data_IF_010147424160
#
_entry.id   IF_010147424160
#
_cell.length_a   1.000
_cell.length_b   1.000
_cell.length_c   1.000
_cell.angle_alpha   90.00
_cell.angle_beta   90.00
_cell.angle_gamma   90.00
#
_symmetry.space_group_name_H-M   'P 1'
#
loop_
_entity.id
_entity.type
_entity.pdbx_description
1 polymer ?
#
# COMPACT_ATOMS: atom_id res chain seq x y z
N UNK A 1 30.18 9.85 -58.83
CA UNK A 1 28.95 10.60 -57.61
C UNK A 1 28.10 9.42 -57.61
N UNK A 2 27.84 8.59 -56.51
CA UNK A 2 26.32 7.55 -56.43
C UNK A 2 26.56 7.64 -54.91
N UNK A 3 25.50 8.52 -54.18
CA UNK A 3 25.22 8.46 -53.11
C UNK A 3 23.84 7.18 -53.04
N UNK A 4 24.56 6.19 -51.76
CA UNK A 4 23.58 4.80 -51.23
C UNK A 4 23.29 5.50 -50.06
N UNK A 5 21.82 5.41 -49.90
CA UNK A 5 21.15 5.88 -48.61
C UNK A 5 21.41 4.66 -47.70
N UNK A 6 22.05 4.74 -46.25
CA UNK A 6 21.77 3.86 -45.39
C UNK A 6 20.79 3.55 -45.12
N UNK A 7 20.11 2.78 -44.87
CA UNK A 7 18.62 2.31 -43.69
C UNK A 7 19.42 1.96 -42.45
N UNK A 8 19.34 2.57 -41.52
CA UNK A 8 19.63 2.31 -40.17
C UNK A 8 18.27 1.30 -39.63
N UNK A 9 18.50 0.68 -39.45
CA UNK A 9 18.03 -0.77 -38.48
C UNK A 9 17.63 -0.29 -37.33
N UNK A 10 16.63 0.43 -36.81
CA UNK A 10 16.29 0.71 -35.14
C UNK A 10 16.30 -0.38 -34.01
N UNK A 11 16.67 -1.09 -33.56
CA UNK A 11 16.30 -2.02 -32.58
C UNK A 11 15.45 -1.37 -31.47
N UNK A 12 13.76 -1.40 -31.09
CA UNK A 12 13.29 -1.18 -30.35
C UNK A 12 13.59 -2.39 -28.96
N UNK A 13 14.30 -1.14 -27.92
CA UNK A 13 15.04 -1.98 -27.18
C UNK A 13 13.47 -1.90 -25.89
N UNK A 14 12.62 -3.15 -25.46
CA UNK A 14 11.71 -3.02 -24.79
C UNK A 14 12.86 -2.75 -23.76
N UNK A 15 12.22 -1.70 -22.79
CA UNK A 15 12.45 -1.68 -21.89
C UNK A 15 11.15 -2.41 -20.90
N UNK A 16 11.73 -3.89 -20.40
CA UNK A 16 10.75 -4.29 -18.88
C UNK A 16 10.75 -2.98 -17.63
N UNK A 17 10.15 -2.10 -17.50
CA UNK A 17 9.36 -1.62 -16.35
C UNK A 17 9.35 -2.42 -15.07
N UNK A 18 10.32 -2.69 -14.37
CA UNK A 18 10.06 -3.48 -13.07
C UNK A 18 9.16 -2.86 -12.29
N UNK A 19 8.80 -4.18 -11.64
CA UNK A 19 7.24 -3.73 -10.70
C UNK A 19 8.28 -3.12 -8.77
N UNK A 20 7.79 -2.04 -8.69
CA UNK A 20 8.19 -1.00 -7.37
C UNK A 20 7.50 -1.89 -6.45
N UNK A 21 8.06 -3.09 -5.39
CA UNK A 21 8.19 -3.75 -4.85
C UNK A 21 7.70 -2.15 -3.24
N UNK A 22 7.28 -2.45 -2.31
CA UNK A 22 7.11 -1.86 -1.24
C UNK A 22 8.40 -1.80 -0.53
N UNK A 23 9.37 -0.40 -0.71
CA UNK A 23 10.71 -0.44 -0.20
C UNK A 23 10.46 -0.85 1.37
N UNK A 24 10.88 -2.38 1.37
CA UNK A 24 11.34 -2.17 2.51
C UNK A 24 13.01 -2.32 2.77
N UNK A 25 13.25 -1.48 4.12
CA UNK A 25 14.95 -0.38 3.94
C UNK A 25 15.03 -2.39 5.18
N UNK A 26 16.49 -2.13 5.64
CA UNK A 26 16.92 -3.10 6.23
C UNK A 26 18.22 -2.70 7.36
N UNK A 27 18.31 -3.38 8.43
CA UNK A 27 19.47 -2.70 9.30
C UNK A 27 19.83 -4.29 9.95
N UNK A 28 21.30 -4.47 10.42
CA UNK A 28 21.24 -5.43 11.00
C UNK A 28 22.49 -5.06 12.51
N UNK A 29 21.55 -6.20 13.17
CA UNK A 29 22.29 -5.95 14.77
C UNK A 29 22.49 -7.34 15.20
N UNK A 30 23.60 -7.07 15.83
CA UNK A 30 24.13 -8.08 16.73
C UNK A 30 23.88 -7.96 18.69
N UNK A 31 22.72 -8.58 18.88
CA UNK A 31 22.48 -8.55 20.14
C UNK A 31 23.03 -9.92 21.35
N UNK A 32 23.86 -10.37 20.64
CA UNK A 32 24.66 -11.48 21.62
C UNK A 32 23.85 -12.98 20.79
N UNK A 33 23.28 -13.99 21.26
CA UNK A 33 22.41 -14.92 20.85
C UNK A 33 21.55 -14.76 20.00
N UNK A 34 21.48 -15.28 18.33
CA UNK A 34 20.11 -14.23 17.53
C UNK A 34 19.30 -14.66 17.60
N UNK A 35 18.66 -16.25 18.38
CA UNK A 35 17.60 -16.59 18.65
C UNK A 35 16.82 -15.47 19.47
N UNK A 36 17.47 -15.50 20.76
CA UNK A 36 16.45 -14.31 21.18
C UNK A 36 16.42 -12.96 20.87
N UNK A 37 17.31 -13.00 19.96
CA UNK A 37 17.35 -11.58 18.88
C UNK A 37 16.08 -11.31 18.25
N UNK A 38 16.21 -12.37 16.94
CA UNK A 38 14.83 -12.60 15.83
C UNK A 38 13.63 -12.45 16.91
N UNK A 39 13.34 -13.25 17.88
CA UNK A 39 12.26 -12.88 18.59
C UNK A 39 11.67 -11.95 18.97
N UNK A 40 12.96 -11.37 19.67
CA UNK A 40 12.34 -9.96 19.96
C UNK A 40 11.89 -8.68 19.27
N UNK A 41 12.68 -8.88 18.07
CA UNK A 41 12.54 -7.64 17.08
C UNK A 41 11.65 -8.41 15.85
N UNK A 42 11.21 -9.57 16.42
CA UNK A 42 10.08 -10.11 15.31
C UNK A 42 8.50 -9.61 15.82
N UNK A 43 8.61 -9.22 16.72
CA UNK A 43 7.54 -9.04 17.81
C UNK A 43 7.00 -7.46 18.01
N UNK A 44 8.35 -7.06 17.50
CA UNK A 44 8.12 -5.27 17.03
C UNK A 44 6.97 -4.60 15.04
N UNK A 45 5.90 -3.71 15.84
CA UNK A 45 4.88 -3.84 14.53
C UNK A 45 5.72 -2.89 13.65
N UNK A 46 5.31 -3.23 12.25
CA UNK A 46 5.99 -3.09 11.12
C UNK A 46 7.50 -3.75 10.63
N UNK A 47 7.89 -4.35 11.19
CA UNK A 47 8.63 -5.79 11.16
C UNK A 47 8.27 -6.21 9.92
N UNK A 48 8.87 -6.36 8.84
CA UNK A 48 8.38 -7.18 7.87
C UNK A 48 8.98 -8.67 7.92
N UNK A 49 10.32 -8.72 8.48
CA UNK A 49 11.28 -10.21 8.19
C UNK A 49 12.47 -10.02 9.14
N UNK A 50 12.65 -11.44 9.80
CA UNK A 50 13.83 -11.33 10.95
C UNK A 50 14.69 -12.31 10.36
N UNK A 51 15.46 -12.14 9.71
CA UNK A 51 16.71 -13.51 9.40
C UNK A 51 17.86 -13.39 10.27
N UNK A 52 18.34 -14.85 10.83
CA UNK A 52 19.76 -14.52 11.49
C UNK A 52 20.45 -15.25 10.83
N UNK A 53 21.91 -14.82 11.05
CA UNK A 53 22.90 -14.67 10.52
C UNK A 53 24.68 -14.47 11.05
N UNK A 54 25.41 -14.20 10.25
CA UNK A 54 26.57 -13.97 10.91
C UNK A 54 28.00 -12.84 9.98
N UNK A 55 27.84 -11.80 10.54
CA UNK A 55 28.62 -10.59 10.09
C UNK A 55 29.84 -9.89 10.40
N UNK A 56 30.85 -9.33 9.80
CA UNK A 56 31.63 -8.42 9.74
C UNK A 56 32.64 -9.06 10.50
N UNK A 57 33.41 -10.72 9.80
CA UNK A 57 34.15 -10.76 10.62
C UNK A 57 35.12 -10.42 9.47
N UNK A 58 36.33 -11.24 9.34
CA UNK A 58 37.81 -11.21 8.19
C UNK A 58 37.24 -12.10 7.15
N UNK A 59 36.62 -13.24 7.27
CA UNK A 59 36.25 -14.65 6.45
C UNK A 59 35.19 -13.49 5.77
N UNK A 60 34.96 -13.91 4.23
CA UNK A 60 34.41 -13.70 3.72
C UNK A 60 33.18 -14.75 3.87
N UNK A 61 33.27 -15.98 3.72
CA UNK A 61 32.25 -17.03 3.47
C UNK A 61 32.23 -17.62 5.21
N UNK A 62 30.94 -17.88 5.96
CA UNK A 62 31.25 -19.05 7.29
C UNK A 62 30.13 -19.32 7.59
N UNK A 63 30.25 -20.53 8.66
CA UNK A 63 28.93 -21.20 9.03
C UNK A 63 29.01 -20.73 10.41
N UNK A 64 27.91 -21.93 11.39
CA UNK A 64 28.40 -21.78 12.67
C UNK A 64 28.95 -22.25 13.37
N UNK A 65 29.61 -23.44 12.89
CA UNK A 65 30.82 -24.34 13.26
C UNK A 65 32.18 -23.51 12.88
N UNK A 66 32.43 -22.37 11.88
CA UNK A 66 33.78 -22.05 11.30
C UNK A 66 33.26 -21.01 12.32
N UNK A 67 32.63 -19.95 12.61
CA UNK A 67 32.82 -18.77 13.85
C UNK A 67 32.83 -19.67 15.29
N UNK A 68 32.98 -20.80 15.77
CA UNK A 68 33.05 -21.37 17.35
C UNK A 68 34.32 -21.45 16.91
N UNK A 69 35.37 -22.16 15.77
CA UNK A 69 36.02 -22.60 15.78
C UNK A 69 37.38 -21.49 16.13
N UNK A 70 36.88 -20.58 15.06
CA UNK A 70 37.60 -19.29 15.04
C UNK A 70 37.43 -18.91 16.51
N UNK A 71 36.35 -18.52 17.38
CA UNK A 71 36.96 -17.64 18.68
C UNK A 71 37.10 -18.94 19.59
N UNK A 72 37.39 -20.23 19.40
CA UNK A 72 38.46 -21.10 20.20
C UNK A 72 39.43 -20.76 19.70
N UNK A 73 40.02 -20.76 18.74
CA UNK A 73 41.25 -19.88 18.28
C UNK A 73 41.56 -19.08 19.27
N UNK A 74 40.95 -17.91 18.74
CA UNK A 74 41.26 -16.45 19.64
C UNK A 74 41.54 -16.56 20.82
N UNK A 75 40.53 -17.29 21.70
CA UNK A 75 40.89 -17.75 23.26
C UNK A 75 42.13 -18.39 23.41
N UNK A 76 42.45 -18.65 22.35
CA UNK A 76 43.88 -19.71 22.76
C UNK A 76 45.18 -18.84 22.57
N UNK A 77 45.24 -17.71 21.50
CA UNK A 77 45.84 -16.60 20.89
C UNK A 77 46.70 -17.10 19.81
N UNK A 78 46.25 -18.56 18.97
CA UNK A 78 46.70 -18.74 17.81
C UNK A 78 46.21 -17.64 16.58
N UNK A 79 45.58 -16.79 16.63
CA UNK A 79 45.33 -16.02 15.87
C UNK A 79 44.63 -14.76 15.92
N UNK A 80 44.63 -13.87 15.32
CA UNK A 80 44.66 -12.55 15.45
C UNK A 80 43.23 -11.99 14.17
N UNK A 81 42.75 -13.32 13.52
CA UNK A 81 41.52 -12.89 12.54
C UNK A 81 40.16 -12.56 13.47
N UNK A 82 39.39 -11.58 13.06
CA UNK A 82 38.17 -11.78 13.83
C UNK A 82 37.09 -12.50 13.16
N UNK A 83 36.30 -12.33 14.31
CA UNK A 83 35.32 -13.37 14.12
C UNK A 83 34.16 -13.10 13.70
N UNK A 84 33.07 -13.44 13.09
CA UNK A 84 31.97 -12.52 12.84
C UNK A 84 31.20 -12.85 14.07
N UNK A 85 30.12 -11.55 14.29
CA UNK A 85 29.23 -11.61 15.24
C UNK A 85 27.73 -12.17 15.08
N UNK A 86 27.24 -13.25 15.54
CA UNK A 86 25.98 -13.53 15.33
C UNK A 86 24.72 -12.21 15.27
N UNK A 87 24.26 -12.07 14.23
CA UNK A 87 23.37 -10.60 13.76
C UNK A 87 21.95 -11.30 13.40
N UNK A 88 21.07 -10.40 13.05
CA UNK A 88 19.89 -10.99 12.87
C UNK A 88 19.55 -9.39 11.68
N UNK A 89 19.16 -9.73 10.36
CA UNK A 89 18.64 -8.72 9.33
C UNK A 89 17.63 -8.78 9.61
N UNK A 90 17.05 -7.28 10.13
CA UNK A 90 15.74 -6.56 10.51
C UNK A 90 14.96 -5.91 9.43
N UNK A 91 14.31 -6.66 8.60
CA UNK A 91 13.57 -5.78 7.86
C UNK A 91 12.15 -5.23 8.03
N UNK A 92 12.41 -4.01 7.23
CA UNK A 92 11.34 -3.17 8.17
C UNK A 92 10.69 -2.56 7.25
N UNK A 93 9.01 -1.68 7.14
CA UNK A 93 8.52 -0.92 6.62
C UNK A 93 8.87 0.39 7.21
N UNK A 94 9.17 1.64 6.05
CA UNK A 94 9.60 2.74 7.01
C UNK A 94 8.50 3.72 7.48
N UNK A 95 7.48 2.83 6.73
CA UNK A 95 5.79 3.23 6.49
C UNK A 95 4.97 3.32 7.66
N UNK A 96 5.31 2.07 8.50
CA UNK A 96 4.88 1.27 9.80
C UNK A 96 5.85 1.50 10.66
N UNK A 97 7.35 1.44 11.04
CA UNK A 97 7.98 2.07 11.60
C UNK A 97 9.20 2.27 11.66
N UNK A 98 9.59 3.20 12.37
CA UNK A 98 11.36 3.95 11.76
C UNK A 98 12.47 3.24 12.46
N UNK A 99 13.53 3.66 11.62
CA UNK A 99 15.11 3.01 12.30
C UNK A 99 15.07 3.17 13.58
N UNK A 100 14.90 4.62 13.75
CA UNK A 100 14.61 5.28 15.46
C UNK A 100 14.51 4.17 16.20
N UNK A 101 12.99 3.97 16.45
CA UNK A 101 11.99 2.90 16.93
C UNK A 101 13.08 1.55 16.78
N UNK A 102 13.41 0.96 15.74
CA UNK A 102 14.05 -0.18 15.53
C UNK A 102 15.21 0.10 16.65
N UNK A 103 16.21 0.98 16.95
CA UNK A 103 17.35 0.91 17.40
C UNK A 103 16.79 1.61 18.68
N UNK A 104 16.05 1.69 19.34
CA UNK A 104 15.40 2.11 20.64
C UNK A 104 15.21 0.87 21.37
N UNK A 105 14.80 -0.38 20.46
CA UNK A 105 14.37 -1.88 20.65
C UNK A 105 15.65 -2.29 20.98
N UNK A 106 16.41 -2.00 20.01
CA UNK A 106 17.99 -2.58 19.98
C UNK A 106 18.49 -1.92 21.64
N UNK A 107 18.49 -0.87 21.87
CA UNK A 107 19.45 -0.93 23.28
C UNK A 107 18.16 -1.45 24.48
N UNK A 108 16.80 -1.12 23.97
CA UNK A 108 16.48 -1.67 25.56
C UNK A 108 16.35 -2.95 26.08
N UNK A 109 16.70 -3.81 24.75
CA UNK A 109 16.74 -5.48 25.01
C UNK A 109 17.73 -6.32 24.95
N UNK A 110 18.97 -5.59 25.21
CA UNK A 110 20.33 -6.52 25.75
C UNK A 110 20.64 -5.82 26.18
N UNK A 111 22.17 -5.44 26.43
CA UNK A 111 23.06 -5.10 27.44
C UNK A 111 24.26 -4.92 26.31
N UNK A 112 24.10 -3.26 26.24
CA UNK A 112 25.05 -2.90 25.32
C UNK A 112 26.65 -2.89 25.88
N UNK A 113 26.69 -2.76 27.46
CA UNK A 113 27.78 -2.41 28.22
C UNK A 113 28.75 -3.81 28.29
N UNK A 114 28.51 -4.80 28.05
CA UNK A 114 29.01 -6.09 28.21
C UNK A 114 30.07 -6.54 27.36
N UNK A 115 30.64 -5.97 26.20
CA UNK A 115 31.83 -6.37 25.05
C UNK A 115 31.00 -7.36 24.17
N UNK A 116 32.32 -8.45 24.43
CA UNK A 116 32.34 -9.60 24.01
C UNK A 116 31.25 -10.81 24.70
N UNK A 117 30.32 -10.10 25.22
CA UNK A 117 29.23 -11.23 25.88
C UNK A 117 27.56 -10.72 26.23
N UNK A 118 26.95 -11.75 26.26
CA UNK A 118 25.59 -11.40 26.49
C UNK A 118 24.83 -12.39 27.26
N UNK A 119 24.55 -12.06 28.96
CA UNK A 119 24.15 -13.04 29.71
C UNK A 119 25.28 -14.27 29.94
N UNK A 120 24.89 -15.13 29.57
CA UNK A 120 25.83 -16.24 29.77
C UNK A 120 26.80 -16.13 28.40
N UNK A 121 26.35 -16.04 27.78
CA UNK A 121 27.03 -16.22 25.48
C UNK A 121 28.66 -15.04 26.17
N UNK A 122 29.49 -16.06 25.87
CA UNK A 122 30.66 -15.34 25.98
C UNK A 122 31.79 -15.48 24.93
N UNK A 123 32.08 -14.37 24.28
CA UNK A 123 33.16 -14.58 22.84
C UNK A 123 32.70 -13.01 21.99
N UNK A 124 33.69 -13.15 21.17
CA UNK A 124 33.78 -11.95 20.00
C UNK A 124 32.66 -12.60 19.22
N UNK A 125 32.07 -13.04 18.79
CA UNK A 125 30.52 -13.43 18.53
C UNK A 125 29.69 -13.00 18.83
N UNK A 126 29.68 -12.92 20.33
CA UNK A 126 28.37 -12.10 21.05
C UNK A 126 28.31 -10.81 21.11
N UNK A 127 29.12 -10.79 20.39
CA UNK A 127 29.17 -8.86 20.78
C UNK A 127 28.33 -7.66 20.23
N UNK A 128 27.61 -7.11 21.25
CA UNK A 128 26.59 -5.76 20.76
C UNK A 128 26.91 -5.21 19.49
N UNK A 129 26.36 -5.22 18.14
CA UNK A 129 26.60 -4.61 17.11
C UNK A 129 25.47 -4.00 16.40
N UNK A 130 26.10 -2.65 15.75
CA UNK A 130 24.98 -2.35 14.56
C UNK A 130 25.20 -1.91 13.03
N UNK A 131 25.04 -2.97 12.28
CA UNK A 131 25.78 -2.74 10.71
C UNK A 131 25.27 -2.08 9.56
N UNK A 132 25.47 -1.06 9.11
CA UNK A 132 24.66 0.30 8.65
C UNK A 132 24.43 -0.40 7.03
N UNK A 133 23.49 -0.06 6.22
CA UNK A 133 23.71 -0.14 4.75
C UNK A 133 24.15 1.79 4.53
N UNK A 134 23.92 2.61 4.97
CA UNK A 134 24.04 3.60 4.53
C UNK A 134 24.49 5.04 5.38
N UNK A 135 24.97 6.33 5.22
CA UNK A 135 25.48 6.98 5.82
C UNK A 135 24.21 7.93 6.88
N UNK A 136 22.72 7.39 6.38
CA UNK A 136 21.64 8.02 6.89
C UNK A 136 21.74 7.27 8.79
N UNK A 137 21.76 5.81 8.41
CA UNK A 137 21.54 4.72 9.38
C UNK A 137 23.00 4.98 9.99
N UNK A 138 24.05 5.58 9.96
CA UNK A 138 25.46 5.58 10.59
C UNK A 138 25.07 6.71 11.30
N UNK A 139 24.06 7.73 10.94
CA UNK A 139 24.22 9.16 11.68
C UNK A 139 22.68 8.71 12.82
N UNK A 140 22.13 7.92 12.58
CA UNK A 140 21.23 7.80 13.62
C UNK A 140 21.77 6.82 14.25
N UNK A 141 22.20 5.70 14.70
CA UNK A 141 22.91 4.58 15.54
C UNK A 141 23.91 5.21 16.18
N UNK A 142 24.67 6.28 15.57
CA UNK A 142 25.69 6.94 16.44
C UNK A 142 24.55 7.99 17.66
N UNK A 143 23.86 8.63 17.21
CA UNK A 143 22.41 9.60 17.80
C UNK A 143 22.24 8.82 18.86
N UNK A 144 21.46 7.91 19.19
CA UNK A 144 20.38 6.70 19.38
C UNK A 144 21.89 6.27 20.93
N UNK A 145 23.00 5.83 20.52
CA UNK A 145 23.85 5.31 21.16
C UNK A 145 24.32 6.50 22.04
N UNK A 146 24.28 7.87 21.61
CA UNK A 146 24.70 8.88 22.36
C UNK A 146 23.27 9.12 23.42
N UNK A 147 22.70 9.46 23.22
CA UNK A 147 21.36 9.40 24.35
C UNK A 147 21.02 8.33 25.48
N UNK A 148 21.47 6.88 24.51
CA UNK A 148 20.85 6.24 25.58
C UNK A 148 22.10 5.86 26.73
N UNK A 149 23.74 6.13 26.15
CA UNK A 149 24.89 6.54 27.31
C UNK A 149 24.30 7.10 28.13
N UNK A 150 23.81 8.28 28.42
CA UNK A 150 23.42 9.08 29.08
C UNK A 150 22.66 8.84 29.73
N UNK A 151 21.44 8.06 29.34
CA UNK A 151 20.54 7.41 30.69
C UNK A 151 21.28 6.17 31.23
N UNK A 152 22.17 5.28 30.68
CA UNK A 152 23.32 4.13 31.48
C UNK A 152 24.27 4.86 32.46
N UNK A 153 24.61 5.91 32.02
CA UNK A 153 25.42 7.04 33.34
C UNK A 153 24.55 7.45 34.12
N UNK A 154 23.70 7.50 33.80
CA UNK A 154 22.34 7.94 34.84
C UNK A 154 21.76 6.72 35.80
N UNK A 155 21.80 5.40 35.25
CA UNK A 155 21.93 4.31 36.05
C UNK A 155 22.63 3.48 36.24
N UNK A 156 24.17 4.42 36.90
CA UNK A 156 25.96 3.89 37.09
C UNK A 156 26.16 2.91 36.10
N UNK A 157 25.26 2.45 35.06
CA UNK A 157 25.76 1.23 33.89
C UNK A 157 27.40 1.95 33.54
N UNK A 158 27.74 0.80 33.13
CA UNK A 158 28.63 0.30 31.96
C UNK A 158 28.68 1.66 30.81
N UNK A 159 29.49 2.08 30.06
CA UNK A 159 30.04 2.56 28.69
C UNK A 159 29.43 1.99 27.84
N UNK A 160 28.48 1.74 26.61
CA UNK A 160 28.49 1.21 25.07
C UNK A 160 29.47 0.86 24.69
N UNK A 161 29.40 -0.81 24.44
CA UNK A 161 30.56 -1.22 23.90
C UNK A 161 30.46 -1.37 22.44
N UNK A 162 29.08 -1.43 22.04
CA UNK A 162 28.32 -1.79 20.90
C UNK A 162 29.33 -1.10 19.14
N UNK A 163 29.32 -2.19 18.79
CA UNK A 163 30.20 -1.47 18.14
C UNK A 163 28.87 -0.75 16.30
N UNK A 164 29.07 -0.13 15.83
CA UNK A 164 28.30 0.92 15.09
C UNK A 164 29.75 1.11 13.66
N UNK A 165 29.27 0.14 12.39
CA UNK A 165 30.06 0.04 11.22
C UNK A 165 29.16 0.07 10.02
N UNK A 166 29.99 0.29 8.93
CA UNK A 166 29.25 -0.11 7.57
C UNK A 166 29.23 -1.59 7.72
N UNK A 167 27.94 -2.36 7.14
CA UNK A 167 28.07 -3.68 6.63
C UNK A 167 29.19 -3.84 5.82
N UNK A 168 30.35 -4.95 6.13
CA UNK A 168 30.82 -5.43 5.10
C UNK A 168 30.44 -6.85 4.51
N UNK A 169 30.27 -7.60 5.12
CA UNK A 169 29.85 -9.03 4.82
C UNK A 169 28.76 -9.65 5.36
N UNK A 170 27.65 -10.37 5.14
CA UNK A 170 26.80 -10.90 5.58
C UNK A 170 26.37 -12.27 5.11
N UNK A 171 26.55 -13.05 5.95
CA UNK A 171 26.49 -14.66 6.05
C UNK A 171 25.16 -15.75 6.69
N UNK A 172 23.86 -15.49 5.65
CA UNK A 172 22.91 -16.13 6.71
C UNK A 172 23.48 -17.55 7.35
N UNK A 173 23.03 -17.62 8.14
CA UNK A 173 22.65 -18.72 9.19
C UNK A 173 21.99 -20.07 8.86
N UNK A 174 22.22 -20.81 9.18
CA UNK A 174 21.49 -22.63 8.51
C UNK A 174 20.46 -22.55 8.91
N UNK A 175 19.54 -22.95 8.22
CA UNK A 175 18.19 -23.11 8.40
C UNK A 175 17.55 -23.75 9.76
N UNK A 176 18.62 -24.55 10.40
CA UNK A 176 18.22 -25.01 11.78
C UNK A 176 17.82 -23.60 13.03
N UNK A 177 18.73 -22.79 12.54
CA UNK A 177 18.97 -21.74 13.08
C UNK A 177 17.72 -20.11 12.71
N UNK A 178 17.29 -20.39 12.10
CA UNK A 178 16.00 -19.74 11.43
C UNK A 178 14.77 -20.29 12.32
N UNK A 179 13.99 -18.74 12.62
CA UNK A 179 12.89 -19.09 13.54
C UNK A 179 13.33 -19.91 14.52
N UNK A 180 13.96 -20.22 15.51
CA UNK A 180 14.67 -20.89 16.49
C UNK A 180 13.72 -21.30 17.43
N UNK A 181 13.39 -20.25 18.32
CA UNK A 181 12.37 -20.07 19.23
C UNK A 181 10.85 -20.11 18.80
N UNK A 182 10.78 -20.10 17.19
CA UNK A 182 9.36 -20.35 16.77
C UNK A 182 9.00 -21.84 16.98
N UNK A 183 10.02 -22.33 16.37
CA UNK A 183 10.85 -23.61 16.21
C UNK A 183 10.89 -24.82 17.68
N UNK A 184 11.24 -24.19 18.54
CA UNK A 184 11.66 -24.47 19.88
C UNK A 184 11.14 -23.33 20.87
N UNK A 185 9.86 -23.61 21.47
CA UNK A 185 9.18 -22.34 22.00
C UNK A 185 10.16 -22.14 23.41
N UNK A 186 10.98 -23.33 24.24
CA UNK A 186 11.11 -23.71 25.41
C UNK A 186 12.82 -23.60 25.21
N UNK A 187 13.30 -23.34 24.08
CA UNK A 187 14.69 -22.80 23.87
C UNK A 187 14.89 -21.74 24.47
N UNK A 188 16.21 -21.71 24.48
CA UNK A 188 17.21 -20.97 25.25
C UNK A 188 17.38 -19.49 24.87
N UNK A 189 17.05 -18.22 25.67
CA UNK A 189 16.76 -16.79 25.26
C UNK A 189 17.55 -16.58 26.69
N UNK A 190 18.89 -15.98 26.23
CA UNK A 190 19.37 -15.15 27.41
C UNK A 190 19.98 -13.66 27.03
N UNK A 191 18.31 -13.17 26.61
CA UNK A 191 18.51 -11.78 26.61
C UNK A 191 17.89 -11.11 27.53
N UNK A 192 18.40 -10.02 28.73
CA UNK A 192 17.86 -9.87 29.40
C UNK A 192 17.87 -8.22 29.93
N UNK A 193 18.22 -7.61 28.77
CA UNK A 193 18.26 -5.92 28.91
C UNK A 193 19.10 -5.34 30.01
N UNK A 194 19.25 -4.27 30.14
CA UNK A 194 19.74 -3.55 31.20
C UNK A 194 18.43 -2.89 31.69
N UNK A 195 17.40 -2.96 32.07
CA UNK A 195 16.13 -2.32 32.58
C UNK A 195 16.29 -1.04 32.55
N UNK A 196 17.19 -0.51 31.62
CA UNK A 196 16.99 1.15 31.55
C UNK A 196 15.97 1.34 30.58
N UNK A 197 15.10 2.39 30.63
CA UNK A 197 14.09 2.72 29.76
C UNK A 197 15.59 4.02 28.57
N UNK A 198 15.43 3.89 27.85
CA UNK A 198 15.90 5.34 26.50
C UNK A 198 15.61 6.64 27.05
N UNK A 199 15.50 7.56 27.21
CA UNK A 199 15.69 8.54 27.43
C UNK A 199 14.72 9.02 26.53
N UNK A 200 13.08 9.24 26.71
CA UNK A 200 12.88 10.03 25.80
C UNK A 200 12.90 11.54 26.28
N UNK A 201 13.16 12.18 25.49
CA UNK A 201 13.42 13.73 25.85
C UNK A 201 11.41 13.91 25.33
N UNK A 202 10.87 15.37 26.19
CA UNK A 202 9.61 15.22 25.54
C UNK A 202 9.88 15.42 24.47
N UNK A 203 8.53 14.37 23.35
CA UNK A 203 9.12 13.90 22.29
C UNK A 203 8.89 15.03 21.24
N UNK A 204 9.84 15.57 20.27
CA UNK A 204 9.12 15.84 19.16
C UNK A 204 8.09 14.83 18.88
N UNK A 205 6.87 15.27 19.21
CA UNK A 205 5.63 14.18 19.09
C UNK A 205 5.83 12.79 18.54
N UNK A 206 6.34 11.81 19.05
CA UNK A 206 5.94 10.81 18.12
C UNK A 206 4.88 10.73 17.15
N UNK A 207 5.29 10.77 15.82
CA UNK A 207 4.20 11.37 15.15
C UNK A 207 3.41 10.75 15.36
N UNK A 208 1.77 11.35 16.00
CA UNK A 208 0.55 10.66 16.63
C UNK A 208 0.53 10.13 15.21
N UNK A 209 0.58 8.38 15.59
CA UNK A 209 0.02 7.29 14.72
C UNK A 209 -1.48 8.20 14.14
N UNK A 210 -1.46 8.21 13.13
CA UNK A 210 -2.34 9.47 12.57
C UNK A 210 -4.07 8.75 12.98
N UNK A 211 -4.95 9.09 13.88
CA UNK A 211 -6.01 8.35 14.18
C UNK A 211 -6.83 7.98 12.71
N UNK A 212 -7.49 6.84 13.22
CA UNK A 212 -8.42 5.87 12.54
C UNK A 212 -9.45 7.11 12.43
N UNK A 213 -9.65 7.01 11.42
CA UNK A 213 -11.43 8.17 11.20
C UNK A 213 -12.22 7.99 11.61
N UNK A 214 -12.35 8.91 12.27
CA UNK A 214 -13.87 9.21 13.26
C UNK A 214 -15.00 8.86 13.01
N UNK A 215 -16.04 7.39 13.15
CA UNK A 215 -17.31 7.23 12.31
C UNK A 215 -18.73 8.06 12.53
N UNK A 216 -18.50 9.71 13.52
CA UNK A 216 -18.92 10.29 13.39
C UNK A 216 -19.31 11.34 12.16
N UNK A 217 -17.71 11.50 11.68
CA UNK A 217 -17.49 12.66 10.26
C UNK A 217 -17.40 11.26 9.02
N UNK A 218 -18.51 10.17 9.08
CA UNK A 218 -18.39 9.24 8.05
C UNK A 218 -20.01 8.76 7.55
N UNK A 219 -20.47 8.62 6.31
CA UNK A 219 -21.76 8.20 6.19
C UNK A 219 -22.09 6.55 6.56
N UNK A 220 -22.65 6.68 7.78
CA UNK A 220 -22.87 4.93 8.19
C UNK A 220 -23.72 4.29 7.61
N UNK A 221 -24.56 4.84 6.67
CA UNK A 221 -25.60 3.67 5.57
C UNK A 221 -24.79 3.00 4.42
N UNK A 222 -23.52 4.24 3.64
CA UNK A 222 -22.81 3.81 2.90
C UNK A 222 -21.69 4.90 2.61
N UNK A 223 -20.51 4.38 3.26
CA UNK A 223 -18.94 4.77 2.77
C UNK A 223 -17.98 4.35 1.93
N UNK A 224 -17.37 4.91 1.05
CA UNK A 224 -16.25 4.52 0.68
C UNK A 224 -14.96 4.69 1.63
N UNK A 225 -13.74 4.33 1.84
CA UNK A 225 -12.59 4.31 2.40
C UNK A 225 -11.26 3.73 1.58
N UNK A 226 -10.61 5.16 0.99
CA UNK A 226 -9.32 4.63 0.31
C UNK A 226 -8.28 4.62 0.93
N UNK A 227 -7.96 3.02 1.30
CA UNK A 227 -7.08 3.45 2.32
C UNK A 227 -5.56 3.42 1.39
N UNK A 228 -4.50 4.33 2.07
CA UNK A 228 -3.79 4.35 1.05
C UNK A 228 -2.12 4.90 1.83
N UNK A 229 -1.10 4.74 1.64
CA UNK A 229 0.11 5.21 2.17
C UNK A 229 1.12 6.36 1.44
N UNK A 230 2.01 7.74 2.02
CA UNK A 230 2.18 8.54 1.73
C UNK A 230 3.39 8.09 0.68
N UNK A 231 4.34 6.97 0.51
CA UNK A 231 4.91 6.00 -0.39
C UNK A 231 4.62 5.32 -1.58
N UNK A 232 3.18 5.35 -1.94
CA UNK A 232 2.28 4.45 -2.58
C UNK A 232 2.04 5.25 -4.29
N UNK A 233 3.07 4.93 -5.03
CA UNK A 233 2.51 5.48 -6.56
C UNK A 233 1.23 5.90 -6.93
N UNK A 234 0.85 4.02 -6.94
CA UNK A 234 -0.72 3.91 -7.46
C UNK A 234 -1.65 4.69 -6.71
N UNK A 235 -1.40 4.78 -5.37
CA UNK A 235 -2.52 5.79 -4.92
C UNK A 235 -2.46 7.21 -5.12
N UNK A 236 -1.12 7.87 -5.30
CA UNK A 236 -1.25 9.17 -6.01
C UNK A 236 -1.59 9.02 -7.65
N UNK A 237 -1.67 8.09 -8.67
CA UNK A 237 -2.68 7.48 -9.85
C UNK A 237 -3.99 7.46 -9.53
N UNK A 238 -4.70 6.76 -8.44
CA UNK A 238 -6.19 6.67 -8.09
C UNK A 238 -6.43 8.26 -7.93
N UNK A 239 -5.69 8.91 -7.22
CA UNK A 239 -6.07 10.29 -6.81
C UNK A 239 -6.15 11.50 -8.12
N UNK A 240 -5.10 10.79 -8.81
CA UNK A 240 -5.36 11.98 -10.06
C UNK A 240 -6.54 11.06 -11.01
N UNK A 241 -7.00 9.95 -11.07
CA UNK A 241 -7.40 8.94 -12.01
C UNK A 241 -8.84 9.50 -11.53
N UNK A 242 -9.37 9.11 -10.29
CA UNK A 242 -10.86 9.06 -9.47
C UNK A 242 -10.99 9.93 -8.48
N UNK A 243 -10.22 10.07 -7.53
CA UNK A 243 -10.65 10.71 -6.19
C UNK A 243 -10.77 12.18 -6.55
N UNK A 244 -9.77 12.50 -7.13
CA UNK A 244 -9.49 14.27 -7.05
C UNK A 244 -10.77 15.03 -8.35
N UNK A 245 -11.33 14.11 -8.82
CA UNK A 245 -12.47 14.24 -9.75
C UNK A 245 -13.84 13.15 -9.28
N UNK A 246 -13.72 13.00 -8.12
CA UNK A 246 -14.58 12.16 -7.36
C UNK A 246 -16.28 13.33 -7.66
N UNK A 247 -17.60 12.74 -8.30
CA UNK A 247 -18.45 13.13 -8.07
C UNK A 247 -19.48 12.19 -7.91
N UNK A 248 -19.25 11.22 -7.36
CA UNK A 248 -20.30 9.97 -7.45
C UNK A 248 -20.98 10.27 -6.01
N UNK A 249 -22.39 9.90 -5.81
CA UNK A 249 -23.22 10.19 -5.11
C UNK A 249 -22.64 9.62 -3.74
N UNK A 250 -22.29 8.33 -3.62
CA UNK A 250 -21.66 8.22 -2.72
C UNK A 250 -20.03 8.59 -2.22
N UNK A 251 -20.03 8.59 -0.70
CA UNK A 251 -18.99 9.73 -0.69
C UNK A 251 -17.52 8.80 0.07
N UNK A 252 -16.74 9.09 -0.71
CA UNK A 252 -15.52 8.52 -0.65
C UNK A 252 -14.43 9.35 0.52
N UNK A 253 -13.79 9.06 0.91
CA UNK A 253 -12.58 9.37 1.86
C UNK A 253 -10.85 8.69 1.97
N UNK A 254 -10.03 9.34 1.95
CA UNK A 254 -8.94 8.63 1.95
C UNK A 254 -8.36 9.20 2.99
N UNK A 255 -7.39 7.63 3.86
CA UNK A 255 -6.92 7.57 4.87
C UNK A 255 -5.31 7.35 4.93
N UNK A 256 -4.29 7.87 5.04
CA UNK A 256 -3.07 6.89 5.20
C UNK A 256 -2.65 5.75 6.46
N UNK A 257 -3.75 5.55 7.13
CA UNK A 257 -4.35 4.65 8.21
C UNK A 257 -4.93 3.49 8.42
N UNK A 258 -4.04 2.46 8.31
CA UNK A 258 -4.41 0.94 7.68
C UNK A 258 -5.38 0.23 8.53
N UNK A 259 -6.30 1.45 9.61
CA UNK A 259 -7.56 0.66 10.53
C UNK A 259 -8.51 1.16 10.26
N UNK A 260 -9.75 0.40 10.34
CA UNK A 260 -10.91 0.90 9.91
C UNK A 260 -11.41 2.05 10.84
N UNK A 261 -12.59 2.76 10.64
CA UNK A 261 -13.23 3.45 11.54
C UNK A 261 -13.12 2.99 12.95
N UNK A 262 -13.42 4.01 14.25
CA UNK A 262 -13.53 3.57 15.26
C UNK A 262 -15.20 2.93 15.61
N UNK A 263 -14.89 1.57 15.49
CA UNK A 263 -16.61 0.94 15.56
C UNK A 263 -16.89 0.12 14.38
N UNK A 264 -16.05 0.16 13.42
CA UNK A 264 -16.21 -0.28 12.18
C UNK A 264 -15.49 -1.89 11.88
N UNK A 265 -15.82 -2.63 11.32
CA UNK A 265 -15.48 -3.85 11.00
C UNK A 265 -14.41 -3.90 9.52
N UNK A 266 -13.59 -4.09 9.15
CA UNK A 266 -12.77 -5.09 7.97
C UNK A 266 -13.52 -6.38 7.89
N UNK A 267 -14.02 -6.99 6.59
CA UNK A 267 -13.95 -8.57 6.61
C UNK A 267 -12.71 -9.64 6.82
N UNK A 268 -11.15 -8.72 6.15
CA UNK A 268 -10.59 -8.73 6.97
C UNK A 268 -8.60 -8.12 6.60
N UNK A 269 -7.71 -8.13 7.16
CA UNK A 269 -6.75 -7.23 6.97
C UNK A 269 -6.45 -6.34 5.59
N UNK A 270 -6.00 -5.56 5.84
CA UNK A 270 -5.20 -5.03 4.40
C UNK A 270 -3.75 -5.35 4.55
N UNK A 271 -3.57 -6.19 3.15
CA UNK A 271 -2.21 -5.99 2.51
C UNK A 271 -1.71 -5.44 1.58
N UNK A 272 -2.38 -4.76 0.84
CA UNK A 272 -1.59 -3.84 0.17
C UNK A 272 -2.65 -2.40 -0.48
N UNK A 273 -1.87 -1.23 -1.03
CA UNK A 273 -2.34 -0.31 -1.17
C UNK A 273 -2.16 0.03 -2.99
N UNK A 274 -3.42 1.30 -3.13
CA UNK A 274 -4.18 1.71 -2.42
C UNK A 274 -5.40 0.10 -2.06
N UNK A 275 -6.22 0.41 -1.31
CA UNK A 275 -7.18 -0.60 -1.11
C UNK A 275 -8.61 0.42 -1.27
N UNK A 276 -9.59 0.21 -1.59
CA UNK A 276 -10.77 1.18 -1.43
C UNK A 276 -11.73 -0.04 -0.77
N UNK A 277 -12.15 0.37 0.09
CA UNK A 277 -13.55 -0.59 1.08
C UNK A 277 -14.25 0.28 1.06
N UNK A 278 -15.45 -0.62 0.55
CA UNK A 278 -17.00 0.06 1.32
C UNK A 278 -17.41 -0.66 2.11
N UNK A 279 -18.07 -0.06 2.69
CA UNK A 279 -18.38 0.00 4.25
C UNK A 279 -20.44 0.25 4.05
N UNK A 280 -21.17 -0.58 4.59
CA UNK A 280 -22.57 -0.60 5.22
C UNK A 280 -22.39 -1.00 6.27
N UNK A 281 -23.20 0.24 6.62
CA UNK A 281 -23.92 -0.07 8.49
C UNK A 281 -22.47 -0.35 9.20
N UNK A 282 -21.58 0.31 9.25
CA UNK A 282 -20.08 0.32 9.95
C UNK A 282 -19.40 -1.09 9.55
N UNK A 283 -19.63 -2.07 8.30
CA UNK A 283 -19.42 -3.40 8.17
C UNK A 283 -18.52 -3.06 6.64
N UNK A 284 -17.58 -3.48 6.43
CA UNK A 284 -17.17 -3.92 5.22
C UNK A 284 -18.21 -4.60 4.34
N UNK A 285 -18.22 -4.53 3.24
CA UNK A 285 -19.04 -5.37 2.41
C UNK A 285 -18.30 -5.57 1.18
N UNK A 286 -17.53 -4.72 0.50
CA UNK A 286 -16.77 -5.09 -0.35
C UNK A 286 -15.49 -4.10 -0.58
N UNK A 287 -14.50 -4.41 -1.52
CA UNK A 287 -13.03 -3.97 -1.55
C UNK A 287 -13.08 -4.10 -3.01
N UNK A 288 -12.17 -3.22 -3.35
CA UNK A 288 -11.18 -2.97 -4.24
C UNK A 288 -9.69 -2.46 -4.09
N UNK A 289 -9.10 -3.97 -4.65
CA UNK A 289 -7.45 -3.94 -3.88
C UNK A 289 -6.27 -4.07 -4.72
N UNK A 290 -5.47 -2.79 -5.01
CA UNK A 290 -4.60 -3.26 -6.20
C UNK A 290 -5.00 -2.48 -7.07
N UNK A 291 -5.17 -0.89 -7.01
CA UNK A 291 -5.42 -0.15 -8.03
C UNK A 291 -4.33 -0.27 -9.27
N UNK A 292 -3.88 -0.08 -10.30
CA UNK A 292 -2.69 0.27 -10.99
C UNK A 292 -3.00 1.04 -12.47
N UNK A 293 -3.88 1.96 -12.50
CA UNK A 293 -3.83 2.76 -13.38
C UNK A 293 -5.84 2.45 -14.54
N UNK A 294 -6.38 1.21 -14.36
CA UNK A 294 -7.21 0.63 -14.62
C UNK A 294 -8.40 1.01 -14.13
N UNK A 295 -9.34 2.30 -14.69
CA UNK A 295 -10.50 3.07 -14.26
C UNK A 295 -11.68 2.43 -14.69
N UNK A 296 -11.15 1.62 -16.03
CA UNK A 296 -12.49 0.94 -16.41
C UNK A 296 -13.14 -0.34 -15.42
N UNK A 297 -11.95 -0.72 -14.78
CA UNK A 297 -12.32 -1.80 -13.63
C UNK A 297 -12.72 -1.14 -12.31
N UNK A 298 -12.35 -0.84 -12.17
CA UNK A 298 -12.67 0.56 -10.80
C UNK A 298 -13.43 0.45 -10.68
N UNK A 299 -14.42 1.34 -11.97
CA UNK A 299 -15.82 1.59 -12.07
C UNK A 299 -16.68 0.81 -12.41
N UNK A 300 -16.53 -0.38 -12.82
CA UNK A 300 -16.78 -2.06 -13.29
C UNK A 300 -17.13 -2.19 -11.95
N UNK A 301 -15.96 -2.66 -11.07
CA UNK A 301 -16.43 -3.32 -9.37
C UNK A 301 -17.42 -2.31 -8.62
N UNK A 302 -17.47 -1.01 -8.56
CA UNK A 302 -18.09 0.17 -8.22
C UNK A 302 -19.44 -0.34 -8.44
N UNK A 303 -20.08 0.15 -10.04
CA UNK A 303 -21.19 -0.33 -10.54
C UNK A 303 -21.41 -1.48 -9.96
N UNK A 304 -21.10 -2.60 -9.87
CA UNK A 304 -21.70 -4.01 -9.06
C UNK A 304 -22.03 -3.94 -7.97
N UNK A 305 -21.52 -3.13 -7.27
CA UNK A 305 -21.45 -2.63 -5.65
C UNK A 305 -22.92 -1.68 -5.64
N UNK A 306 -22.93 -0.98 -6.71
CA UNK A 306 -24.24 0.04 -6.54
C UNK A 306 -25.21 0.27 -7.02
N UNK A 307 -25.20 -0.52 -8.49
CA UNK A 307 -26.47 -0.97 -9.36
C UNK A 307 -27.23 -1.90 -8.87
N UNK A 308 -28.40 -1.93 -8.73
CA UNK A 308 -29.66 -3.12 -8.73
C UNK A 308 -29.62 -4.00 -10.01
N UNK A 309 -29.80 -5.48 -9.95
CA UNK A 309 -29.61 -6.29 -10.55
C UNK A 309 -30.03 -5.85 -12.31
N UNK A 310 -31.44 -5.14 -12.16
CA UNK A 310 -31.49 -4.53 -13.70
C UNK A 310 -31.30 -3.62 -14.23
N UNK A 311 -30.09 -2.97 -13.44
CA UNK A 311 -29.26 -2.04 -13.65
C UNK A 311 -27.64 -2.34 -14.29
N UNK A 312 -27.24 -3.34 -13.85
CA UNK A 312 -26.46 -3.76 -14.05
C UNK A 312 -26.76 -4.36 -15.07
N UNK A 313 -27.39 -5.31 -15.75
CA UNK A 313 -27.96 -5.77 -16.76
C UNK A 313 -27.80 -4.64 -18.06
N UNK A 314 -28.38 -3.74 -17.53
CA UNK A 314 -28.53 -2.58 -18.45
C UNK A 314 -27.00 -1.97 -18.90
N UNK A 315 -26.64 -1.71 -18.24
CA UNK A 315 -25.11 -0.66 -17.71
C UNK A 315 -23.88 -1.47 -18.41
N UNK A 316 -24.13 -3.22 -17.98
CA UNK A 316 -22.82 -3.98 -18.35
C UNK A 316 -22.84 -5.34 -19.09
N UNK A 317 -24.34 -5.39 -19.58
CA UNK A 317 -24.70 -6.60 -20.77
C UNK A 317 -25.43 -5.72 -21.57
N UNK A 318 -25.85 -4.77 -21.96
CA UNK A 318 -26.16 -3.70 -23.07
C UNK A 318 -27.38 -4.46 -23.09
N UNK A 319 -27.92 -4.66 -21.91
CA UNK A 319 -29.44 -4.62 -21.34
C UNK A 319 -30.51 -3.46 -22.16
N UNK A 320 -31.86 -3.11 -22.48
CA UNK A 320 -32.62 -2.45 -22.45
C UNK A 320 -33.96 -2.24 -21.60
N UNK A 321 -34.23 -1.26 -20.75
CA UNK A 321 -35.17 -1.55 -20.50
C UNK A 321 -36.73 -1.26 -21.22
N UNK A 322 -37.86 -1.83 -20.83
CA UNK A 322 -39.22 -1.65 -21.78
C UNK A 322 -39.46 -0.58 -21.73
N UNK A 323 -40.09 -0.28 -22.86
CA UNK A 323 -40.14 1.27 -23.19
C UNK A 323 -41.76 1.66 -22.27
N UNK A 324 -40.84 3.11 -21.71
CA UNK A 324 -42.53 3.52 -21.02
C UNK A 324 -42.47 3.30 -19.58
N UNK A 325 -41.44 2.18 -19.13
CA UNK A 325 -41.24 1.98 -17.77
C UNK A 325 -39.95 2.34 -16.95
N UNK A 326 -39.16 3.36 -18.05
CA UNK A 326 -37.72 4.30 -17.25
C UNK A 326 -37.88 5.26 -16.69
N UNK A 327 -36.93 5.47 -15.29
CA UNK A 327 -36.80 6.07 -14.63
C UNK A 327 -36.41 7.43 -15.39
N UNK A 328 -37.65 8.58 -14.93
CA UNK A 328 -36.87 10.22 -15.24
C UNK A 328 -37.59 9.61 -16.82
N UNK A 329 -38.31 9.46 -17.38
CA UNK A 329 -39.17 9.02 -18.96
C UNK A 329 -40.20 10.63 -19.13
N UNK A 330 -40.45 10.90 -17.62
CA UNK A 330 -41.11 12.15 -17.79
C UNK A 330 -40.77 13.52 -16.61
N UNK A 331 -39.22 13.29 -16.49
CA UNK A 331 -38.71 14.25 -15.95
C UNK A 331 -38.45 15.41 -16.76
N UNK A 332 -38.89 16.87 -16.37
CA UNK A 332 -39.05 18.56 -17.02
C UNK A 332 -38.12 18.78 -16.12
N UNK A 333 -37.99 18.65 -14.54
CA UNK A 333 -37.29 19.67 -13.69
C UNK A 333 -36.04 20.47 -14.19
N UNK A 334 -35.57 21.62 -14.18
CA UNK A 334 -34.19 21.83 -14.57
C UNK A 334 -33.05 21.40 -13.47
N UNK A 335 -32.16 20.88 -14.00
CA UNK A 335 -31.40 20.02 -13.66
C UNK A 335 -30.44 18.96 -14.95
N UNK A 336 -29.35 18.25 -13.98
CA UNK A 336 -28.69 17.61 -14.68
C UNK A 336 -28.93 16.20 -14.65
N UNK A 337 -28.60 15.31 -15.80
CA UNK A 337 -29.21 14.51 -15.88
C UNK A 337 -27.35 13.32 -15.60
N UNK A 338 -26.86 12.81 -14.63
CA UNK A 338 -25.79 12.14 -13.97
C UNK A 338 -25.36 10.31 -14.40
N UNK A 339 -24.48 10.20 -14.50
CA UNK A 339 -23.96 8.53 -14.74
C UNK A 339 -24.61 8.44 -13.14
N UNK A 340 -24.89 7.21 -12.73
CA UNK A 340 -25.94 6.78 -11.48
C UNK A 340 -24.68 5.97 -10.74
N UNK A 341 -23.18 5.90 -11.32
CA UNK A 341 -21.98 5.60 -10.64
C UNK A 341 -20.90 6.37 -9.91
N UNK A 342 -20.25 6.76 -11.43
CA UNK A 342 -19.34 8.05 -10.89
C UNK A 342 -20.21 9.49 -11.40
N UNK A 343 -21.17 9.90 -10.98
CA UNK A 343 -21.59 11.13 -10.46
C UNK A 343 -21.70 11.96 -11.86
N UNK A 344 -21.04 11.57 -13.15
CA UNK A 344 -20.83 12.53 -14.03
C UNK A 344 -21.71 13.30 -14.63
N UNK A 345 -21.40 14.67 -14.91
CA UNK A 345 -22.83 14.51 -15.80
C UNK A 345 -22.58 14.44 -17.30
N UNK A 346 -23.98 13.93 -17.71
CA UNK A 346 -24.12 13.30 -19.07
C UNK A 346 -25.07 14.69 -20.18
N UNK A 347 -26.20 14.85 -19.39
CA UNK A 347 -27.14 15.63 -19.98
C UNK A 347 -27.90 16.85 -19.54
N UNK A 348 -28.16 17.92 -20.04
CA UNK A 348 -28.59 18.90 -19.39
C UNK A 348 -30.22 18.80 -19.33
N UNK A 349 -31.04 19.07 -18.51
CA UNK A 349 -32.63 18.72 -18.66
C UNK A 349 -33.32 19.81 -20.18
N UNK A 350 -32.60 20.59 -20.27
CA UNK A 350 -32.92 21.46 -21.24
C UNK A 350 -32.36 20.94 -22.82
N UNK A 351 -31.82 19.97 -23.20
CA UNK A 351 -31.62 19.06 -24.41
C UNK A 351 -32.59 17.63 -24.22
N UNK A 352 -33.14 17.72 -23.27
CA UNK A 352 -34.45 16.61 -23.01
C UNK A 352 -35.44 16.78 -24.09
N UNK A 353 -36.00 16.17 -24.85
CA UNK A 353 -37.15 16.42 -25.87
C UNK A 353 -38.46 15.39 -25.34
N UNK A 354 -39.22 15.05 -25.69
CA UNK A 354 -40.34 14.08 -26.25
C UNK A 354 -40.02 13.10 -27.74
N UNK A 355 -39.78 12.28 -27.44
CA UNK A 355 -39.63 11.81 -28.93
C UNK A 355 -40.55 10.45 -29.12
N UNK A 356 -41.59 9.99 -28.54
CA UNK A 356 -42.30 9.15 -28.74
C UNK A 356 -41.60 7.77 -28.17
N UNK A 357 -40.54 7.61 -28.40
CA UNK A 357 -40.36 6.36 -28.44
C UNK A 357 -39.99 5.37 -26.90
N UNK A 358 -40.61 6.11 -25.86
CA UNK A 358 -40.65 5.36 -24.69
C UNK A 358 -39.81 4.91 -23.71
N UNK A 359 -38.77 5.97 -24.26
CA UNK A 359 -37.25 6.66 -23.56
C UNK A 359 -37.16 7.94 -23.52
N UNK A 360 -36.57 8.29 -22.28
CA UNK A 360 -35.41 9.56 -21.98
C UNK A 360 -34.56 9.99 -23.43
N UNK A 361 -35.23 10.92 -24.30
CA UNK A 361 -34.51 11.51 -25.52
C UNK A 361 -33.93 12.66 -25.08
N UNK A 362 -32.18 12.89 -25.84
CA UNK A 362 -32.13 13.94 -25.72
C UNK A 362 -31.47 14.35 -26.46
N UNK A 363 -31.06 16.01 -27.48
CA UNK A 363 -30.78 15.94 -28.45
C UNK A 363 -28.85 16.57 -28.55
N UNK A 364 -28.84 16.53 -27.31
CA UNK A 364 -27.29 17.50 -27.48
C UNK A 364 -26.83 16.17 -25.68
N UNK A 365 -25.92 16.37 -26.00
CA UNK A 365 -24.73 15.56 -24.59
C UNK A 365 -23.71 16.78 -24.19
N UNK A 366 -23.62 16.75 -22.42
CA UNK A 366 -22.13 17.44 -22.14
C UNK A 366 -21.25 17.47 -23.06
N UNK A 367 -20.22 17.95 -23.42
CA UNK A 367 -18.43 17.91 -24.00
C UNK A 367 -18.01 17.04 -23.21
N UNK A 368 -17.22 15.78 -24.40
CA UNK A 368 -16.40 14.66 -23.83
C UNK A 368 -17.05 13.93 -22.28
N UNK A 369 -19.12 14.07 -22.48
CA UNK A 369 -19.35 13.14 -21.19
C UNK A 369 -19.54 11.68 -22.37
N UNK A 370 -19.83 11.53 -23.46
CA UNK A 370 -20.18 10.26 -23.80
C UNK A 370 -18.93 9.80 -25.09
N UNK A 371 -19.36 8.35 -24.80
CA UNK A 371 -18.00 7.82 -25.70
C UNK A 371 -19.24 7.11 -26.88
N UNK A 372 -18.88 6.80 -28.47
CA UNK A 372 -19.84 5.94 -29.38
C UNK A 372 -19.04 4.89 -29.90
N UNK A 373 -19.90 4.03 -30.22
CA UNK A 373 -19.65 2.36 -30.52
C UNK A 373 -20.42 2.11 -31.31
N UNK A 374 -19.65 0.88 -32.38
CA UNK A 374 -20.35 0.44 -33.02
C UNK A 374 -21.08 -0.36 -32.69
N UNK A 375 -22.50 -1.01 -33.15
CA UNK A 375 -23.43 -2.13 -32.17
C UNK A 375 -24.13 -2.67 -33.46
N UNK A 376 -23.79 -4.21 -33.81
CA UNK A 376 -24.18 -5.15 -34.86
C UNK A 376 -24.77 -5.84 -34.71
N UNK A 377 -25.34 -5.77 -32.92
CA UNK A 377 -26.52 -6.99 -32.52
C UNK A 377 -27.97 -6.60 -33.37
N UNK A 378 -28.21 -7.95 -33.17
CA UNK A 378 -29.55 -8.33 -33.74
C UNK A 378 -29.58 -7.84 -34.88
N UNK A 379 -29.16 -8.20 -35.64
CA UNK A 379 -28.63 -7.36 -37.28
C UNK A 379 -29.33 -6.53 -37.67
N UNK A 380 -28.50 -5.44 -37.25
CA UNK A 380 -28.98 -3.55 -36.87
C UNK A 380 -27.47 -3.36 -36.62
N UNK A 381 -27.58 -2.56 -37.19
CA UNK A 381 -26.46 -1.19 -37.74
C UNK A 381 -26.52 -0.06 -36.29
N UNK A 382 -26.70 -0.08 -35.72
CA UNK A 382 -26.56 1.10 -34.23
C UNK A 382 -25.25 1.52 -34.05
N UNK A 383 -25.76 2.86 -32.96
CA UNK A 383 -24.16 3.10 -32.55
C UNK A 383 -24.97 3.34 -31.12
N UNK A 384 -23.95 3.08 -30.36
CA UNK A 384 -24.10 2.47 -28.84
C UNK A 384 -23.64 3.98 -28.01
N UNK A 385 -24.19 4.27 -27.27
CA UNK A 385 -23.65 5.34 -26.26
C UNK A 385 -23.58 4.80 -25.24
N UNK A 386 -21.74 5.20 -24.43
CA UNK A 386 -21.55 4.80 -23.04
C UNK A 386 -21.04 6.32 -22.78
N UNK A 387 -21.57 5.78 -21.16
CA UNK A 387 -20.76 7.19 -19.98
C UNK A 387 -19.24 7.20 -20.71
N UNK A 388 -18.77 8.57 -20.55
CA UNK A 388 -17.21 8.25 -21.21
C UNK A 388 -16.21 8.14 -19.67
N UNK A 389 -17.20 8.68 -18.37
CA UNK A 389 -16.47 8.44 -16.92
C UNK A 389 -16.46 6.88 -16.52
N UNK A 390 -17.57 6.22 -16.19
CA UNK A 390 -17.54 4.72 -15.77
C UNK A 390 -17.32 3.96 -16.85
N UNK A 391 -17.87 4.07 -18.41
CA UNK A 391 -18.11 3.35 -19.33
C UNK A 391 -19.26 2.54 -19.37
N UNK A 392 -20.07 2.71 -18.66
CA UNK A 392 -21.25 2.00 -18.81
C UNK A 392 -22.39 2.18 -20.27
N UNK A 393 -23.18 1.55 -20.46
CA UNK A 393 -24.12 1.46 -21.29
C UNK A 393 -25.16 2.16 -20.90
N UNK A 394 -25.43 3.01 -21.72
CA UNK A 394 -26.51 4.39 -21.63
C UNK A 394 -27.79 3.80 -22.84
N UNK A 395 -27.47 3.55 -23.85
CA UNK A 395 -28.09 3.44 -24.71
C UNK A 395 -27.93 3.41 -25.99
N UNK A 396 -28.55 4.13 -27.46
CA UNK A 396 -27.96 4.39 -28.81
C UNK A 396 -28.30 6.00 -29.11
N UNK A 397 -27.68 6.25 -30.25
CA UNK A 397 -27.85 7.00 -31.02
C UNK A 397 -28.35 7.04 -32.61
N UNK A 398 -29.42 8.29 -32.82
CA UNK A 398 -30.06 8.09 -34.01
C UNK A 398 -30.13 9.40 -34.90
N UNK A 399 -30.03 9.25 -36.04
CA UNK A 399 -30.55 10.49 -37.05
C UNK A 399 -31.65 11.37 -36.77
N UNK A 400 -32.55 10.71 -36.18
CA UNK A 400 -33.67 11.01 -36.20
C UNK A 400 -34.34 12.20 -35.52
N UNK A 401 -33.18 12.78 -34.85
CA UNK A 401 -33.50 13.85 -33.91
C UNK A 401 -33.53 15.37 -34.56
N UNK A 402 -33.95 16.63 -33.45
CA UNK A 402 -34.37 17.39 -33.83
C UNK A 402 -33.11 18.39 -34.14
N UNK A 403 -33.11 19.63 -34.47
CA UNK A 403 -32.18 20.26 -34.61
C UNK A 403 -31.83 21.14 -33.48
N UNK A 404 -30.43 21.63 -33.32
CA UNK A 404 -29.11 21.73 -34.37
C UNK A 404 -28.65 20.64 -33.94
N UNK A 405 -28.10 19.32 -33.14
CA UNK A 405 -27.32 18.18 -33.48
C UNK A 405 -28.34 17.34 -34.63
N UNK A 406 -29.35 17.40 -34.75
CA UNK A 406 -30.50 15.97 -35.76
C UNK A 406 -30.15 15.12 -34.91
N UNK A 407 -29.47 14.77 -34.03
CA UNK A 407 -29.05 13.45 -32.83
C UNK A 407 -29.96 13.51 -32.20
N UNK A 408 -30.55 11.96 -31.79
CA UNK A 408 -31.57 11.30 -30.65
C UNK A 408 -30.91 10.52 -30.35
N UNK A 409 -30.29 10.73 -28.76
CA UNK A 409 -30.05 10.06 -27.55
C UNK A 409 -30.87 9.46 -27.21
N UNK A 410 -31.20 8.05 -27.57
CA UNK A 410 -32.30 6.96 -26.89
C UNK A 410 -31.12 6.58 -25.29
N UNK A 411 -31.57 7.04 -24.62
CA UNK A 411 -31.00 6.53 -23.36
C UNK A 411 -32.56 5.96 -22.37
N UNK A 412 -31.41 4.60 -21.80
CA UNK A 412 -32.17 3.93 -20.54
C UNK A 412 -32.06 4.62 -19.29
N UNK A 413 -32.96 4.97 -19.13
CA UNK A 413 -33.65 6.16 -17.49
C UNK A 413 -33.27 5.36 -16.40
N UNK A 414 -33.29 3.84 -16.50
CA UNK A 414 -32.81 3.19 -15.37
C UNK A 414 -31.35 3.32 -15.21
N UNK A 415 -30.59 3.63 -15.85
CA UNK A 415 -28.94 3.93 -15.71
C UNK A 415 -28.74 5.48 -15.71
N UNK A 416 -29.51 6.44 -15.57
CA UNK A 416 -29.91 7.95 -15.35
C UNK A 416 -29.72 8.21 -14.06
N UNK A 417 -28.78 9.04 -13.39
CA UNK A 417 -29.61 10.17 -12.21
C UNK A 417 -30.06 11.06 -12.82
N UNK A 418 -31.10 12.15 -11.84
CA UNK A 418 -31.32 13.30 -12.16
C UNK A 418 -30.93 13.81 -10.68
N UNK A 419 -30.69 15.22 -10.96
CA UNK A 419 -29.80 16.29 -10.19
C UNK A 419 -30.31 17.56 -10.35
N UNK A 420 -31.54 18.14 -9.71
CA UNK A 420 -32.53 19.36 -9.67
C UNK A 420 -31.74 20.61 -9.84
N UNK A 421 -31.45 21.74 -10.00
CA UNK A 421 -30.47 22.89 -10.13
C UNK A 421 -30.79 23.70 -8.70
#
# INVERSE_FOLDING_TARGET
>A
MNTINQLSLGVVMMVVSGMATASVDSITLGMGCFWGAEKRMAALPGIVDVESGYANGDAEITNYHDVLALEQQLKRGKTTARNHAEVIQVRFNPAQTSLRNILITFWENHNPTQGDQQGNDRGSNYRSAIYTSSAAQLAEALATRDEYQAALTAASLGKITTEIEPLRHYNRAEEDHQDYLQKHPNGYCGLGGTGVAFPRTAAAPAAVAPAPLAAAELHFDRQLIAFESADCGFCRQFDADILNQWTAATPIRATPVAQPPIGWTLAQPLFATPTIVLFEQGKEVSRFTGYQGDQARFWHWLGLQLLTPEQQKIAFEQGTERPFTGSYLDEKRPGVFVDPVSGAALFRSNAKFESGSGWPSFFDPLPGAITLHEDTAHGMHRVEVRSASSGIHLGHVFEDGPLPSGKRYCINGKVLRFVPD
#
